data_IF_933363639360
#
_entry.id   IF_933363639360
#
_cell.length_a   1.000
_cell.length_b   1.000
_cell.length_c   1.000
_cell.angle_alpha   90.00
_cell.angle_beta   90.00
_cell.angle_gamma   90.00
#
_symmetry.space_group_name_H-M   'P 1'
#
loop_
_entity.id
_entity.type
_entity.pdbx_description
1 polymer ?
#
# COMPACT_ATOMS: atom_id res chain seq x y z
N UNK A 1 5.81 7.61 -17.56
CA UNK A 1 5.71 6.68 -17.70
C UNK A 1 7.10 5.91 -16.60
N UNK A 2 7.04 6.55 -15.60
CA UNK A 2 7.95 5.82 -14.98
C UNK A 2 7.88 5.22 -13.75
N UNK A 3 6.78 4.59 -13.64
CA UNK A 3 6.20 3.52 -12.65
C UNK A 3 6.73 2.33 -13.15
N UNK A 4 7.07 1.45 -11.70
CA UNK A 4 7.31 0.04 -11.84
C UNK A 4 6.85 -0.47 -10.78
N UNK A 5 6.49 -1.99 -11.31
CA UNK A 5 5.66 -2.68 -10.40
C UNK A 5 6.42 -3.33 -8.97
N UNK A 6 6.14 -3.70 -8.36
CA UNK A 6 7.35 -3.99 -7.28
C UNK A 6 6.84 -4.57 -6.62
N UNK A 7 7.11 -6.38 -6.44
CA UNK A 7 6.81 -7.73 -5.69
C UNK A 7 6.76 -7.20 -4.26
N UNK A 8 5.61 -7.20 -4.01
CA UNK A 8 5.37 -7.09 -1.94
C UNK A 8 6.06 -8.29 -1.58
N UNK A 9 6.82 -9.07 -2.30
CA UNK A 9 7.68 -9.70 -1.24
C UNK A 9 8.92 -9.72 -1.31
N UNK A 10 9.26 -8.46 -2.06
CA UNK A 10 10.50 -8.04 -2.34
C UNK A 10 10.75 -6.91 -0.82
N UNK A 11 9.71 -6.61 -0.04
CA UNK A 11 10.01 -5.97 0.73
C UNK A 11 9.86 -6.73 1.98
N UNK A 12 10.33 -5.92 3.20
CA UNK A 12 10.46 -6.31 4.49
C UNK A 12 9.20 -6.16 5.18
N UNK A 13 8.89 -7.09 6.57
CA UNK A 13 7.64 -6.67 6.96
C UNK A 13 7.63 -5.04 6.96
N UNK A 14 8.35 -4.68 7.50
CA UNK A 14 8.33 -3.18 8.12
C UNK A 14 8.43 -2.46 7.18
N UNK A 15 9.36 -2.68 5.93
CA UNK A 15 8.95 -1.69 4.93
C UNK A 15 7.57 -1.54 4.26
N UNK A 16 6.92 -2.69 3.91
CA UNK A 16 5.70 -2.77 3.48
C UNK A 16 4.34 -2.55 4.64
N UNK A 17 4.85 -2.90 5.60
CA UNK A 17 3.64 -1.92 6.51
C UNK A 17 4.10 -0.49 6.50
N UNK A 18 5.17 0.27 6.15
CA UNK A 18 5.32 1.72 6.17
C UNK A 18 4.61 2.04 4.97
N UNK A 19 4.87 1.61 3.89
CA UNK A 19 3.73 1.45 2.52
C UNK A 19 2.75 1.87 2.51
N UNK A 20 2.05 0.54 3.35
CA UNK A 20 0.54 0.58 3.68
C UNK A 20 -0.21 1.49 4.39
N UNK A 21 0.91 1.87 5.51
CA UNK A 21 0.59 3.25 6.59
C UNK A 21 0.28 4.80 5.68
N UNK A 22 1.47 4.90 4.52
CA UNK A 22 1.25 5.59 4.19
C UNK A 22 0.57 6.22 2.97
N UNK A 23 -0.10 5.04 2.29
CA UNK A 23 -1.22 4.93 1.61
C UNK A 23 -2.78 5.24 2.23
N UNK A 24 -2.53 4.50 3.63
CA UNK A 24 -3.94 4.63 4.25
C UNK A 24 -4.15 6.67 4.83
N UNK A 25 -2.65 6.73 5.46
CA UNK A 25 -2.55 8.05 5.55
C UNK A 25 -2.90 9.47 4.63
N UNK A 26 -2.32 8.75 3.37
CA UNK A 26 -2.61 9.57 2.34
C UNK A 26 -4.09 9.95 1.86
N UNK A 27 -4.83 8.67 1.68
CA UNK A 27 -6.20 8.43 1.72
C UNK A 27 -6.93 9.35 2.31
N UNK A 28 -6.53 9.84 3.17
CA UNK A 28 -7.28 10.94 4.70
C UNK A 28 -8.21 9.89 4.87
N UNK A 29 -8.17 8.82 5.25
CA UNK A 29 -9.30 8.37 5.95
C UNK A 29 -9.14 8.21 7.17
N UNK A 30 -8.42 9.17 8.15
CA UNK A 30 -8.46 9.05 9.44
C UNK A 30 -9.60 8.63 10.17
N UNK A 31 -10.96 9.44 9.66
CA UNK A 31 -12.09 9.32 10.43
C UNK A 31 -11.97 7.76 10.84
N UNK A 32 -12.75 7.97 12.32
CA UNK A 32 -12.66 6.57 12.66
C UNK A 32 -11.87 4.92 12.46
N UNK A 33 -10.65 5.58 12.05
CA UNK A 33 -9.27 4.81 12.28
C UNK A 33 -8.91 4.39 13.27
N UNK A 34 -9.40 5.75 14.08
CA UNK A 34 -8.65 5.57 15.68
C UNK A 34 -9.45 4.41 16.87
N UNK A 35 -10.63 4.05 16.29
CA UNK A 35 -11.31 2.95 16.90
C UNK A 35 -11.22 1.79 16.16
N UNK A 36 -11.08 1.91 14.82
CA UNK A 36 -11.13 0.31 14.56
C UNK A 36 -9.32 -0.37 14.11
N UNK A 37 -8.47 0.60 14.20
CA UNK A 37 -6.89 0.54 14.54
C UNK A 37 -6.73 0.36 12.92
N UNK A 38 -5.39 1.23 13.21
CA UNK A 38 -4.63 1.30 12.00
C UNK A 38 -4.15 0.05 11.56
N UNK A 39 -3.99 -1.09 12.61
CA UNK A 39 -3.73 -2.50 11.96
C UNK A 39 -4.52 -3.47 11.29
N UNK A 40 -5.67 -3.15 11.85
CA UNK A 40 -6.69 -3.47 10.81
C UNK A 40 -6.52 -3.37 9.45
N UNK A 41 -6.76 -2.23 9.27
CA UNK A 41 -6.82 -1.79 7.85
C UNK A 41 -4.85 -2.45 6.82
N UNK A 42 -4.27 -2.24 8.15
CA UNK A 42 -3.12 -2.73 7.29
C UNK A 42 -3.10 -4.34 7.10
N UNK A 43 -3.71 -5.10 7.41
CA UNK A 43 -4.10 -6.55 7.50
C UNK A 43 -4.96 -6.63 6.26
N UNK A 44 -6.04 -5.56 6.29
CA UNK A 44 -6.81 -6.02 5.13
C UNK A 44 -6.16 -5.64 3.81
N UNK A 45 -5.23 -4.36 4.18
CA UNK A 45 -4.12 -3.95 2.41
C UNK A 45 -3.04 -5.48 1.71
N UNK A 46 -2.73 -5.87 3.77
CA UNK A 46 -1.64 -6.88 2.92
C UNK A 46 -2.15 -8.08 2.26
N UNK A 47 -3.60 -8.34 3.09
CA UNK A 47 -4.40 -9.46 2.04
C UNK A 47 -4.62 -9.48 0.57
N UNK A 48 -5.40 -8.18 0.44
CA UNK A 48 -5.23 -7.86 -0.87
C UNK A 48 -4.01 -7.92 -1.70
N UNK A 49 -2.58 -7.37 -0.98
CA UNK A 49 -1.50 -7.95 -1.89
C UNK A 49 -1.60 -8.84 -2.48
N UNK A 50 -1.58 -9.99 -1.13
CA UNK A 50 -1.39 -11.48 -1.15
C UNK A 50 -1.98 -12.11 -2.30
N UNK A 51 -3.70 -11.70 -2.44
CA UNK A 51 -4.41 -11.64 -3.51
C UNK A 51 -4.14 -11.13 -4.60
N UNK A 52 -3.05 -10.26 -4.85
CA UNK A 52 -3.03 -9.83 -6.23
C UNK A 52 -4.14 -8.70 -6.63
N UNK A 53 -4.64 -8.75 -5.60
CA UNK A 53 -6.04 -7.71 -6.01
C UNK A 53 -5.24 -6.13 -5.71
N UNK A 54 -4.20 -5.67 -5.50
CA UNK A 54 -3.17 -4.80 -5.42
C UNK A 54 -1.80 -4.86 -5.79
N UNK A 55 -1.15 -4.10 -5.64
CA UNK A 55 0.51 -4.06 -6.70
C UNK A 55 0.79 -2.87 -5.95
N UNK A 56 2.13 -2.77 -5.37
CA UNK A 56 2.78 -1.93 -4.99
C UNK A 56 3.64 -1.11 -6.04
N UNK A 57 3.46 0.18 -6.42
CA UNK A 57 4.20 0.73 -7.50
C UNK A 57 4.98 1.78 -6.93
N UNK A 58 6.01 1.65 -7.63
CA UNK A 58 7.53 3.07 -7.10
C UNK A 58 7.54 4.02 -8.90
N UNK A 59 6.87 5.24 -8.57
CA UNK A 59 7.22 6.15 -9.41
C UNK A 59 8.24 7.27 -9.38
N UNK A 60 9.28 7.08 -10.39
CA UNK A 60 10.60 7.27 -10.05
C UNK A 60 10.40 9.03 -9.91
N UNK A 61 9.63 9.52 -11.00
CA UNK A 61 9.07 10.68 -10.94
C UNK A 61 9.01 11.61 -9.68
N UNK A 62 8.50 10.95 -8.85
CA UNK A 62 7.73 11.53 -7.70
C UNK A 62 8.83 10.79 -6.65
N UNK A 63 9.70 9.99 -7.39
CA UNK A 63 10.30 9.43 -6.20
C UNK A 63 9.89 8.55 -4.77
N UNK A 64 8.35 8.27 -5.16
CA UNK A 64 7.58 7.91 -3.86
C UNK A 64 7.27 6.45 -4.44
N UNK A 65 6.47 5.15 -3.16
CA UNK A 65 6.00 4.06 -3.39
C UNK A 65 4.35 4.67 -3.24
N UNK A 66 3.92 3.52 -3.75
CA UNK A 66 2.39 4.17 -3.93
C UNK A 66 1.48 2.43 -3.78
N UNK A 67 0.55 2.64 -3.88
CA UNK A 67 -0.66 1.20 -4.23
C UNK A 67 -1.55 1.55 -5.30
N UNK A 68 -1.76 0.65 -6.33
CA UNK A 68 -2.59 0.50 -6.87
C UNK A 68 -3.19 -0.44 -7.02
N UNK A 69 -5.00 -0.45 -7.48
CA UNK A 69 -5.58 -1.60 -7.72
C UNK A 69 -4.90 -2.41 -8.45
N UNK A 70 -5.16 -3.81 -8.95
CA UNK A 70 -4.51 -4.38 -10.54
C UNK A 70 -5.43 -4.55 -11.41
N UNK A 71 -6.65 -3.79 -10.79
CA UNK A 71 -7.40 -3.73 -12.34
C UNK A 71 -7.12 -2.89 -12.99
N UNK A 72 -6.36 -1.74 -12.38
CA UNK A 72 -6.06 -0.46 -12.85
C UNK A 72 -4.69 -0.30 -13.28
N UNK A 73 -3.94 -1.55 -13.61
CA UNK A 73 -2.75 -1.32 -13.39
C UNK A 73 -2.60 -1.93 -15.00
#
# INVERSE_FOLDING_TARGET
>A
MDKMIIPWTSLSADALRGVIEEFITREGTEYGLVEYGLSEKVDQIRRQLREDLVRVVFDAETNSVSLVASADS
#
